data_IF_661100333946
#
_entry.id   IF_661100333946
#
_cell.length_a   1.000
_cell.length_b   1.000
_cell.length_c   1.000
_cell.angle_alpha   90.00
_cell.angle_beta   90.00
_cell.angle_gamma   90.00
#
_symmetry.space_group_name_H-M   'P 1'
#
loop_
_entity.id
_entity.type
_entity.pdbx_description
1 polymer ?
#
# COMPACT_ATOMS: atom_id res chain seq x y z
N UNK A 1 -6.93 4.52 18.91
CA UNK A 1 -7.74 5.55 17.78
C UNK A 1 -7.12 4.88 15.85
N UNK A 2 -8.51 4.99 15.23
CA UNK A 2 -8.41 4.20 13.98
C UNK A 2 -8.23 5.88 13.18
N UNK A 3 -6.85 6.07 12.90
CA UNK A 3 -6.45 6.78 12.27
C UNK A 3 -7.16 6.68 10.41
N UNK A 4 -7.64 7.14 9.86
CA UNK A 4 -7.79 6.69 8.37
C UNK A 4 -6.74 7.58 7.42
N UNK A 5 -6.70 6.87 6.40
CA UNK A 5 -6.34 8.28 5.05
C UNK A 5 -6.59 7.71 3.83
N UNK A 6 -7.06 8.57 3.31
CA UNK A 6 -7.92 8.80 2.09
C UNK A 6 -6.80 8.42 1.22
N UNK A 7 -6.41 7.62 0.13
CA UNK A 7 -5.07 7.39 -0.63
C UNK A 7 -6.04 7.84 -2.33
N UNK A 8 -5.50 8.95 -3.12
CA UNK A 8 -6.24 8.59 -4.68
C UNK A 8 -5.93 7.45 -5.17
N UNK A 9 -7.44 7.48 -5.85
CA UNK A 9 -7.23 6.08 -6.79
C UNK A 9 -7.43 4.70 -5.69
N UNK A 10 -6.87 4.61 -4.66
CA UNK A 10 -7.09 3.81 -3.67
C UNK A 10 -7.74 3.23 -2.88
N UNK A 11 -8.61 4.55 -2.51
CA UNK A 11 -9.63 4.22 -1.31
C UNK A 11 -9.34 4.59 0.18
N UNK A 12 -9.98 3.94 0.95
CA UNK A 12 -9.44 4.46 2.61
C UNK A 12 -8.46 3.46 3.08
N UNK A 13 -7.15 4.07 3.63
CA UNK A 13 -5.71 2.90 4.08
C UNK A 13 -5.84 3.58 5.83
N UNK A 14 -6.03 2.09 6.77
CA UNK A 14 -5.77 2.26 7.95
C UNK A 14 -4.62 2.10 8.48
N UNK A 15 -4.07 3.17 9.73
CA UNK A 15 -3.19 3.18 10.14
C UNK A 15 -2.77 1.96 10.89
N UNK A 16 -1.88 1.41 10.85
CA UNK A 16 -1.04 0.06 11.28
C UNK A 16 -0.93 -0.08 12.76
N UNK A 17 -0.97 -0.90 13.61
CA UNK A 17 -0.92 -0.49 15.14
C UNK A 17 0.84 0.28 15.50
N UNK A 18 0.41 1.93 15.41
CA UNK A 18 1.32 2.54 16.20
C UNK A 18 2.41 3.35 15.47
N UNK A 19 2.62 3.14 13.88
CA UNK A 19 3.61 3.85 12.95
C UNK A 19 3.16 4.58 11.99
N UNK A 20 3.81 5.33 10.82
CA UNK A 20 3.84 5.59 9.83
C UNK A 20 2.88 4.85 8.58
N UNK A 21 2.83 3.84 8.90
CA UNK A 21 2.49 2.80 7.92
C UNK A 21 0.43 2.88 8.12
N UNK A 22 0.54 3.00 6.66
CA UNK A 22 -1.35 2.81 6.75
C UNK A 22 -1.68 1.88 5.74
N UNK A 23 -2.30 0.41 6.01
CA UNK A 23 -2.76 -0.78 5.37
C UNK A 23 -3.52 -0.59 4.49
N UNK A 24 -3.63 -0.82 3.20
CA UNK A 24 -4.71 -1.03 2.43
C UNK A 24 -6.23 -2.17 3.19
N UNK A 25 -7.34 -2.08 2.77
CA UNK A 25 -7.55 -3.69 3.46
C UNK A 25 -7.90 -4.09 2.24
N UNK A 26 -8.24 -3.85 0.94
CA UNK A 26 -8.50 -4.87 -0.12
C UNK A 26 -6.87 -4.91 -0.95
N UNK A 27 -6.38 -6.34 -1.27
CA UNK A 27 -5.42 -6.38 -2.29
C UNK A 27 -5.62 -5.42 -3.23
N UNK A 28 -4.77 -5.12 -4.18
CA UNK A 28 -4.45 -4.70 -5.60
C UNK A 28 -3.80 -5.80 -6.22
N UNK A 29 -3.68 -5.47 -7.37
CA UNK A 29 -3.43 -6.62 -8.83
C UNK A 29 -1.98 -6.02 -8.76
N UNK A 30 -1.39 -6.84 -9.35
CA UNK A 30 0.20 -6.37 -9.71
C UNK A 30 0.41 -5.08 -10.88
N UNK A 31 -0.82 -4.85 -11.84
CA UNK A 31 -0.72 -4.01 -12.62
C UNK A 31 -0.98 -2.44 -11.97
N UNK A 32 -2.24 -2.91 -11.00
CA UNK A 32 -2.39 -1.56 -10.18
C UNK A 32 -1.12 -1.24 -9.31
N UNK A 33 -0.30 -1.77 -8.71
CA UNK A 33 1.20 -2.12 -7.88
C UNK A 33 2.20 -1.14 -9.13
N UNK A 34 2.24 -1.67 -9.83
CA UNK A 34 3.18 -1.12 -11.08
C UNK A 34 2.45 0.10 -11.34
N UNK A 35 1.23 0.63 -11.55
CA UNK A 35 0.41 1.61 -11.34
C UNK A 35 0.81 2.58 -10.53
N UNK A 36 1.40 2.43 -9.44
CA UNK A 36 1.28 3.71 -8.30
C UNK A 36 2.93 4.45 -8.74
N UNK A 37 3.88 3.81 -9.25
CA UNK A 37 5.12 4.56 -9.64
C UNK A 37 4.59 5.83 -10.82
N UNK A 38 3.32 5.75 -11.46
CA UNK A 38 3.21 7.06 -12.01
C UNK A 38 2.61 8.00 -11.90
N UNK A 39 2.24 7.62 -9.85
CA UNK A 39 1.43 8.69 -9.03
C UNK A 39 2.45 9.38 -8.81
N UNK A 40 2.25 11.29 -8.50
CA UNK A 40 2.95 11.95 -8.16
C UNK A 40 3.30 12.26 -6.85
N UNK A 41 2.45 11.18 -5.64
CA UNK A 41 2.36 10.96 -4.42
C UNK A 41 3.35 10.14 -4.16
N UNK A 42 3.62 9.19 -4.97
CA UNK A 42 4.40 7.86 -5.23
C UNK A 42 6.00 7.95 -5.14
N UNK A 43 6.49 8.04 -3.71
CA UNK A 43 7.95 8.17 -4.21
C UNK A 43 8.87 7.15 -4.49
N UNK A 44 8.56 6.05 -3.83
CA UNK A 44 8.93 4.95 -3.70
C UNK A 44 8.19 3.51 -3.50
N UNK A 45 8.49 2.31 -4.38
CA UNK A 45 7.56 1.20 -3.91
C UNK A 45 8.64 0.19 -4.17
N UNK A 46 7.97 -0.77 -3.12
CA UNK A 46 9.04 -1.87 -2.72
C UNK A 46 8.04 -2.99 -2.70
N UNK A 47 7.78 -4.05 -3.64
CA UNK A 47 7.33 -5.42 -3.47
C UNK A 47 8.17 -6.35 -3.07
N UNK A 48 7.31 -7.19 -1.99
CA UNK A 48 8.09 -8.25 -1.50
C UNK A 48 7.47 -9.75 -2.22
N UNK A 49 7.83 -10.63 -2.31
CA UNK A 49 7.35 -11.68 -2.74
C UNK A 49 6.19 -12.80 -1.90
N UNK A 50 5.47 -13.57 -2.46
CA UNK A 50 4.95 -14.35 -1.74
C UNK A 50 6.03 -15.68 -1.32
N UNK A 51 5.96 -16.09 0.07
CA UNK A 51 6.66 -16.98 0.83
C UNK A 51 6.12 -18.11 -0.58
N UNK A 52 7.23 -19.45 -0.41
CA UNK A 52 6.44 -20.50 -1.61
C UNK A 52 5.44 -21.46 -0.97
N UNK A 53 6.03 -21.72 0.39
CA UNK A 53 4.73 -22.29 1.01
C UNK A 53 3.33 -21.17 0.96
N UNK A 54 3.31 -20.60 0.66
CA UNK A 54 1.86 -19.80 0.80
C UNK A 54 1.65 -18.74 2.21
N UNK A 55 2.42 -19.14 2.81
CA UNK A 55 2.25 -18.46 4.22
C UNK A 55 1.97 -17.52 4.54
N UNK A 56 2.81 -16.49 4.12
CA UNK A 56 2.90 -14.98 3.47
C UNK A 56 2.36 -14.60 2.18
N UNK A 57 1.56 -13.62 1.53
CA UNK A 57 0.86 -13.64 0.91
C UNK A 57 1.77 -11.87 0.54
N UNK A 58 1.98 -12.42 -1.32
CA UNK A 58 2.99 -11.53 -1.79
C UNK A 58 2.70 -9.70 -0.84
N UNK A 59 3.09 -8.85 -0.55
CA UNK A 59 3.21 -7.26 -0.39
C UNK A 59 3.54 -6.34 -0.85
N UNK A 60 3.07 -5.08 -1.45
CA UNK A 60 3.84 -4.13 -1.68
C UNK A 60 3.65 -2.95 -0.07
N UNK A 61 4.99 -2.26 -0.49
CA UNK A 61 5.10 -1.24 0.11
C UNK A 61 5.22 0.05 -0.33
N UNK A 62 4.76 0.82 -0.76
CA UNK A 62 4.77 2.78 -1.02
C UNK A 62 5.40 3.27 0.07
N UNK A 63 6.05 4.58 -0.57
CA UNK A 63 6.07 5.71 0.41
C UNK A 63 6.03 6.85 -0.54
N UNK A 64 4.96 7.11 0.28
CA UNK A 64 4.28 8.20 -0.79
C UNK A 64 4.00 9.26 0.30
N UNK A 65 3.71 10.58 -0.43
CA UNK A 65 3.88 12.08 0.35
C UNK A 65 2.58 12.61 -0.01
N UNK A 66 1.45 12.91 0.84
CA UNK A 66 0.56 13.67 0.38
C UNK A 66 0.38 14.99 1.08
N UNK A 67 0.20 16.11 0.54
CA UNK A 67 0.00 17.62 1.01
C UNK A 67 1.65 17.59 2.10
N UNK A 68 2.13 17.09 1.60
CA UNK A 68 3.63 17.49 2.02
C UNK A 68 3.88 16.47 3.21
N UNK A 69 2.94 15.52 3.43
CA UNK A 69 2.74 14.97 4.87
C UNK A 69 3.20 13.17 3.99
N UNK A 70 4.57 12.99 4.55
CA UNK A 70 5.08 11.27 4.09
C UNK A 70 4.31 10.38 5.28
N UNK A 71 4.35 9.16 4.34
CA UNK A 71 3.51 8.04 5.50
C UNK A 71 3.65 6.94 4.17
N UNK A 72 3.86 5.67 5.06
CA UNK A 72 4.08 4.25 4.36
C UNK A 72 2.18 3.59 4.03
N UNK A 73 2.37 3.79 2.50
CA UNK A 73 0.97 2.76 2.05
C UNK A 73 1.95 1.18 2.15
N UNK A 74 1.05 0.26 2.63
CA UNK A 74 1.24 -1.24 2.36
C UNK A 74 -0.31 -1.89 2.13
N UNK A 75 0.01 -2.77 1.37
CA UNK A 75 -1.18 -3.76 0.99
C UNK A 75 -0.14 -4.90 0.59
N UNK A 76 -1.79 -5.42 0.33
CA UNK A 76 -1.52 -7.24 -0.37
C UNK A 76 -1.28 -7.21 -1.89
N UNK A 77 -0.89 -7.64 -2.08
CA UNK A 77 -0.86 -7.64 -3.82
C UNK A 77 -1.50 -9.30 -4.39
N UNK A 78 -2.15 -9.90 -5.01
CA UNK A 78 -3.16 -10.52 -5.47
C UNK A 78 -4.73 -10.32 -6.65
N UNK A 79 -5.64 -11.11 -6.85
CA UNK A 79 -6.67 -10.33 -7.09
C UNK A 79 -7.24 -9.61 -6.49
N UNK A 80 -7.03 -8.02 -7.52
CA UNK A 80 -7.76 -7.09 -6.76
C UNK A 80 -9.60 -7.59 -7.24
N UNK A 81 -10.47 -6.57 -6.19
CA UNK A 81 -11.39 -7.15 -6.58
C UNK A 81 -12.44 -6.16 -7.73
#
# INVERSE_FOLDING_TARGET
MNTLKEVPGLGIARLDRGGLAYRLSEPLTIDEVAGLLRETWCRRLTVSDASADGRCPAEFRALCELDGEPFVLVGRIGEGS
#
